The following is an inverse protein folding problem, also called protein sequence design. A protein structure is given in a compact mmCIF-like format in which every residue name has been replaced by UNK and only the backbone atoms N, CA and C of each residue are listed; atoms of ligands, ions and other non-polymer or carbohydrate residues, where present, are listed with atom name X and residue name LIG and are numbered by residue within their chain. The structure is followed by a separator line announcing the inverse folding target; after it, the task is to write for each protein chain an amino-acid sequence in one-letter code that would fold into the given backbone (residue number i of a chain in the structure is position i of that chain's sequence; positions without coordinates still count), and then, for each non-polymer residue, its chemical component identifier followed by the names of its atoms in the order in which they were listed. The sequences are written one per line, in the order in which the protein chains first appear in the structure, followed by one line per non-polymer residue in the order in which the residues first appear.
data_IF_451251584159
#
_entry.id   IF_451251584159
#
_cell.length_a   1.000
_cell.length_b   1.000
_cell.length_c   1.000
_cell.angle_alpha   90.00
_cell.angle_beta   90.00
_cell.angle_gamma   90.00
#
_symmetry.space_group_name_H-M   'P 1'
#
loop_
_entity.id
_entity.type
_entity.pdbx_description
1 polymer ?
#
# COMPACT_ATOMS: atom_id res chain seq x y z
N UNK A 1 6.30 -10.26 -2.06
CA UNK A 1 5.42 -9.93 -2.95
C UNK A 1 6.38 -8.85 -4.10
N UNK A 2 6.52 -9.22 -4.90
CA UNK A 2 6.80 -8.49 -5.98
C UNK A 2 6.61 -7.00 -6.37
N UNK A 3 4.91 -7.25 -7.04
CA UNK A 3 3.93 -6.14 -7.42
C UNK A 3 3.50 -4.89 -6.42
N UNK A 4 4.43 -3.32 -6.53
CA UNK A 4 4.07 -2.60 -6.01
C UNK A 4 2.65 -2.57 -5.02
N UNK A 5 2.11 -2.66 -6.31
CA UNK A 5 0.54 -2.58 -5.60
C UNK A 5 0.26 -3.07 -4.39
N UNK A 6 0.41 -3.87 -4.55
CA UNK A 6 0.60 -4.78 -2.75
C UNK A 6 0.80 -4.20 -1.75
N UNK A 7 2.06 -3.17 -1.82
CA UNK A 7 2.27 -2.44 -0.93
C UNK A 7 1.35 -1.12 -0.82
N UNK A 8 1.59 -1.04 -1.71
CA UNK A 8 0.14 0.55 -1.69
C UNK A 8 -1.53 0.16 -1.00
N UNK A 9 -1.26 -1.00 -1.47
CA UNK A 9 -3.18 -2.08 -0.86
C UNK A 9 -2.95 -1.45 0.53
N UNK A 10 -1.73 -2.64 1.28
CA UNK A 10 -1.46 -2.51 2.96
C UNK A 10 -1.80 -1.31 3.64
N UNK A 11 -1.22 -0.40 2.94
CA UNK A 11 -1.19 1.17 3.62
C UNK A 11 -2.26 1.43 3.46
N UNK A 12 -3.11 1.65 2.15
CA UNK A 12 -4.73 2.63 2.29
C UNK A 12 -5.47 1.20 2.99
N UNK A 13 -5.25 0.05 2.91
CA UNK A 13 -6.03 -1.20 3.81
C UNK A 13 -5.66 -0.95 5.87
N UNK A 14 -4.60 -0.27 5.78
CA UNK A 14 -4.46 -0.03 7.12
C UNK A 14 -5.03 1.26 7.45
N UNK A 15 -4.62 2.54 6.96
CA UNK A 15 -5.51 3.87 6.64
C UNK A 15 -7.11 3.55 6.68
N UNK A 16 -7.85 2.61 6.10
CA UNK A 16 -9.29 2.32 6.43
C UNK A 16 -9.93 2.04 7.34
N UNK A 17 -9.40 0.82 7.93
CA UNK A 17 -9.08 0.03 8.93
C UNK A 17 -9.18 0.96 10.13
N UNK A 18 -8.23 2.21 10.23
CA UNK A 18 -8.21 2.98 11.36
C UNK A 18 -9.50 3.98 11.36
N UNK A 19 -9.91 4.23 10.31
CA UNK A 19 -10.79 4.86 9.73
C UNK A 19 -12.79 4.57 10.74
N UNK A 20 -12.93 5.59 11.45
CA UNK A 20 -13.93 5.13 12.43
C UNK A 20 -15.81 5.06 10.68
N UNK A 21 -15.92 4.17 10.50
CA UNK A 21 -16.95 3.56 9.71
C UNK A 21 -18.59 4.27 10.76
N UNK A 22 -18.71 5.30 9.96
CA UNK A 22 -20.35 5.65 10.23
C UNK A 22 -20.95 5.21 9.24
N UNK A 23 -22.31 5.11 9.47
CA UNK A 23 -23.40 4.42 8.80
C UNK A 23 -23.43 5.17 6.90
N UNK A 24 -23.39 6.54 7.39
CA UNK A 24 -23.29 7.33 6.18
C UNK A 24 -22.02 7.12 5.38
N UNK A 25 -20.81 6.59 5.72
CA UNK A 25 -19.67 6.87 5.33
C UNK A 25 -19.68 5.66 4.46
N UNK A 26 -19.27 5.22 3.08
CA UNK A 26 -19.89 3.96 2.00
C UNK A 26 -18.25 3.74 2.26
N UNK A 27 -17.63 2.63 2.21
CA UNK A 27 -16.29 1.81 1.91
C UNK A 27 -15.67 2.41 0.82
N UNK A 28 -16.06 2.79 -0.34
CA UNK A 28 -15.96 3.12 -1.81
C UNK A 28 -15.39 4.72 -1.18
N UNK A 29 -15.85 5.35 -0.47
CA UNK A 29 -15.38 6.75 -0.38
C UNK A 29 -14.01 6.86 0.86
N UNK A 30 -14.25 5.80 1.30
CA UNK A 30 -13.07 5.56 2.54
C UNK A 30 -11.77 5.28 1.66
N UNK A 31 -11.98 4.36 0.98
CA UNK A 31 -10.79 3.79 -0.10
C UNK A 31 -10.08 5.14 -0.78
N UNK A 32 -11.39 5.72 -1.74
CA UNK A 32 -10.84 7.12 -2.54
C UNK A 32 -9.79 8.35 -1.36
N UNK A 33 -10.68 8.31 -0.35
CA UNK A 33 -9.84 9.55 0.30
C UNK A 33 -8.54 8.79 0.99
N UNK A 34 -8.76 7.54 1.49
CA UNK A 34 -7.29 6.92 1.88
C UNK A 34 -6.06 7.12 0.66
N UNK A 35 -6.60 6.49 -0.45
CA UNK A 35 -5.85 6.24 -1.74
C UNK A 35 -5.13 8.14 -1.79
N UNK A 36 -5.60 9.07 -2.00
CA UNK A 36 -5.64 10.75 -2.18
C UNK A 36 -4.61 10.97 -1.55
N UNK A 37 -4.55 10.60 0.07
CA UNK A 37 -3.65 11.23 1.05
C UNK A 37 -1.83 10.66 0.90
N UNK A 38 -1.87 9.56 0.09
CA UNK A 38 -0.71 8.09 0.17
C UNK A 38 -0.21 9.54 -0.36
N UNK A 39 1.06 10.07 0.51
CA UNK A 39 2.19 10.94 -0.37
C UNK A 39 2.87 10.53 -1.39
N UNK A 40 3.01 11.22 -2.41
CA UNK A 40 3.73 10.56 -3.89
C UNK A 40 5.39 10.18 -3.09
N UNK A 41 6.03 10.42 -2.40
CA UNK A 41 7.29 9.69 -1.64
C UNK A 41 6.58 8.36 -1.49
N UNK A 42 5.89 8.25 -0.72
CA UNK A 42 5.06 7.01 0.11
C UNK A 42 5.29 5.21 -1.48
N UNK A 43 4.51 6.29 -2.36
CA UNK A 43 4.27 5.28 -4.06
C UNK A 43 5.95 5.03 -4.28
N UNK A 44 6.59 6.03 -4.25
CA UNK A 44 7.62 5.98 -4.36
C UNK A 44 8.62 4.83 -4.10
N UNK A 45 8.66 4.57 -2.70
CA UNK A 45 9.04 3.79 -1.73
C UNK A 45 8.75 2.37 -1.61
N UNK A 46 7.12 2.24 -2.30
CA UNK A 46 6.49 1.47 -2.61
C UNK A 46 7.13 0.35 -3.72
N UNK A 47 7.95 1.44 -5.10
CA UNK A 47 8.58 0.80 -6.02
C UNK A 47 9.48 0.44 -5.78
N UNK A 48 10.28 1.19 -5.09
CA UNK A 48 12.12 1.13 -4.69
C UNK A 48 11.84 -0.23 -3.63
N UNK A 49 10.89 -0.69 -2.71
CA UNK A 49 10.80 -1.67 -2.41
C UNK A 49 11.16 -3.16 -2.69
N UNK A 50 10.21 -2.77 -4.31
CA UNK A 50 10.21 -3.92 -5.23
C UNK A 50 11.46 -4.52 -5.88
N UNK A 51 12.39 -3.08 -5.71
CA UNK A 51 13.26 -3.23 -6.92
C UNK A 51 14.67 -3.77 -5.67
N UNK A 52 14.25 -3.52 -4.92
CA UNK A 52 15.48 -4.13 -3.90
C UNK A 52 15.45 -5.59 -3.18
N UNK A 53 13.94 -5.58 -3.62
CA UNK A 53 13.83 -7.32 -3.39
C UNK A 53 14.28 -8.35 -4.60
N UNK A 54 13.95 -7.74 -5.79
CA UNK A 54 14.01 -8.46 -6.85
C UNK A 54 15.51 -9.62 -6.74
N UNK A 55 16.79 -8.95 -6.33
CA UNK A 55 17.78 -9.94 -6.48
C UNK A 55 17.38 -11.01 -5.32
N UNK A 56 16.56 -10.53 -4.47
CA UNK A 56 16.95 -11.67 -3.00
C UNK A 56 15.95 -12.54 -3.84
N UNK A 57 15.04 -12.25 -4.21
CA UNK A 57 14.19 -13.37 -5.09
C UNK A 57 14.51 -14.09 -6.37
N UNK A 58 16.00 -13.02 -6.91
CA UNK A 58 16.65 -14.10 -8.02
C UNK A 58 17.91 -15.10 -7.10
N UNK A 59 18.00 -14.57 -6.14
CA UNK A 59 19.16 -15.52 -5.37
C UNK A 59 18.46 -16.67 -4.79
N UNK A 60 17.06 -16.63 -4.17
CA UNK A 60 16.23 -17.21 -3.52
C UNK A 60 17.08 -17.39 -2.34
N UNK A 61 17.42 -15.91 -1.72
CA UNK A 61 17.78 -15.10 -0.55
C UNK A 61 16.22 -14.81 0.47
N UNK A 62 16.02 -15.27 1.93
CA UNK A 62 15.39 -14.75 2.41
C UNK A 62 14.46 -13.12 2.47
N UNK A 63 13.38 -12.99 2.30
CA UNK A 63 12.88 -11.51 1.87
C UNK A 63 12.26 -11.11 3.07
#
# INVERSE_FOLDING_TARGET
ELNPIEQFSAIVKSSVKRSKFDASKHLHTSISNASNVVPKHTLRNCILYSVNIFSKYLNKDPV
#
